data_IF_521353815751
#
_entry.id   IF_521353815751
#
_cell.length_a   1.000
_cell.length_b   1.000
_cell.length_c   1.000
_cell.angle_alpha   90.00
_cell.angle_beta   90.00
_cell.angle_gamma   90.00
#
_symmetry.space_group_name_H-M   'P 1'
#
loop_
_entity.id
_entity.type
_entity.pdbx_description
1 polymer ?
#
# COMPACT_ATOMS: atom_id res chain seq x y z
N UNK A 1 14.73 10.09 -41.93
CA UNK A 1 15.04 10.86 -41.27
C UNK A 1 14.40 10.09 -40.01
N UNK A 2 14.87 9.57 -38.79
CA UNK A 2 13.40 8.91 -37.96
C UNK A 2 13.80 10.52 -36.54
N UNK A 3 13.07 10.77 -36.78
CA UNK A 3 13.12 11.92 -35.33
C UNK A 3 13.06 11.21 -34.04
N UNK A 4 14.34 10.98 -33.20
CA UNK A 4 14.37 10.95 -32.09
C UNK A 4 13.47 11.81 -31.33
N UNK A 5 12.25 11.06 -30.74
CA UNK A 5 11.34 11.88 -29.99
C UNK A 5 11.93 11.82 -28.55
N UNK A 6 12.41 13.32 -27.98
CA UNK A 6 13.07 13.32 -27.08
C UNK A 6 12.16 13.17 -25.87
N UNK A 7 12.50 11.73 -24.84
CA UNK A 7 11.83 11.39 -24.30
C UNK A 7 11.63 11.86 -22.72
N UNK A 8 10.88 13.50 -22.39
CA UNK A 8 11.08 14.33 -21.62
C UNK A 8 11.52 13.98 -20.57
N UNK A 9 12.38 13.84 -19.60
CA UNK A 9 12.56 13.85 -18.45
C UNK A 9 11.43 13.85 -17.39
N UNK A 10 11.49 13.27 -16.37
CA UNK A 10 10.32 13.30 -15.03
C UNK A 10 11.11 14.13 -14.10
N UNK A 11 9.85 15.45 -14.08
CA UNK A 11 10.55 16.29 -13.05
C UNK A 11 9.44 16.22 -11.59
N UNK A 12 9.83 16.97 -10.49
CA UNK A 12 9.26 16.76 -9.56
C UNK A 12 7.92 17.14 -9.55
N UNK A 13 6.95 18.05 -10.38
CA UNK A 13 5.61 18.46 -10.85
C UNK A 13 5.11 17.14 -11.52
N UNK A 14 6.07 16.43 -11.79
CA UNK A 14 5.38 14.86 -12.25
C UNK A 14 5.08 13.58 -10.82
N UNK A 15 5.78 13.81 -10.00
CA UNK A 15 5.51 13.04 -8.86
C UNK A 15 4.63 12.72 -8.76
N UNK A 16 3.80 11.68 -7.78
CA UNK A 16 2.78 12.30 -7.23
C UNK A 16 2.70 12.69 -5.38
N UNK A 17 1.58 13.28 -5.06
CA UNK A 17 2.02 14.14 -3.78
C UNK A 17 2.67 13.00 -2.94
N UNK A 18 3.55 13.42 -1.87
CA UNK A 18 3.66 12.97 -0.65
C UNK A 18 3.03 12.52 0.38
N UNK A 19 2.53 11.60 1.14
CA UNK A 19 1.79 11.10 2.40
C UNK A 19 2.30 11.94 3.57
N UNK A 20 1.12 12.59 4.27
CA UNK A 20 1.45 13.18 5.67
C UNK A 20 2.45 12.57 6.29
N UNK A 21 2.83 12.96 7.18
CA UNK A 21 4.18 12.92 8.55
C UNK A 21 2.73 11.59 9.25
N UNK A 22 3.22 10.61 9.61
CA UNK A 22 2.13 9.74 10.93
C UNK A 22 2.58 11.06 12.13
N UNK A 23 1.40 10.35 12.93
CA UNK A 23 1.32 10.69 14.10
C UNK A 23 2.29 11.38 14.91
N UNK A 24 3.43 10.44 15.21
CA UNK A 24 4.63 10.33 15.63
C UNK A 24 5.36 11.55 14.93
N UNK A 25 5.56 11.91 14.17
CA UNK A 25 6.55 12.01 12.75
C UNK A 25 6.17 13.85 13.19
N UNK A 26 4.52 13.95 13.16
CA UNK A 26 4.00 15.82 13.37
C UNK A 26 4.09 15.70 14.77
N UNK A 27 4.33 14.56 15.86
CA UNK A 27 4.57 15.64 17.82
C UNK A 27 6.32 15.58 17.00
N UNK A 28 7.15 14.50 15.85
CA UNK A 28 8.77 14.70 15.93
C UNK A 28 8.84 16.59 15.68
N UNK A 29 7.91 17.08 14.48
CA UNK A 29 8.49 17.84 14.07
C UNK A 29 8.29 18.99 14.88
N UNK A 30 6.95 19.26 15.49
CA UNK A 30 6.81 20.16 16.73
C UNK A 30 7.36 20.33 17.67
N UNK A 31 8.13 19.08 18.34
CA UNK A 31 8.88 18.99 19.74
C UNK A 31 10.29 19.14 18.83
N UNK A 32 10.71 19.02 17.67
CA UNK A 32 11.68 19.57 17.42
C UNK A 32 11.84 21.16 16.81
N UNK A 33 11.10 21.96 16.95
CA UNK A 33 10.55 23.41 16.46
C UNK A 33 10.77 24.19 17.92
N UNK A 34 10.44 23.09 19.40
CA UNK A 34 10.43 23.96 20.57
C UNK A 34 11.71 23.70 20.90
N UNK A 35 12.64 22.30 20.95
CA UNK A 35 14.09 22.07 21.26
C UNK A 35 15.68 22.31 21.32
N UNK A 36 15.27 23.58 19.78
CA UNK A 36 16.26 24.22 19.01
C UNK A 36 16.71 23.55 18.01
N UNK A 37 16.96 24.65 16.48
CA UNK A 37 17.79 24.01 15.86
C UNK A 37 18.95 23.37 16.05
N UNK A 38 19.50 22.16 16.35
CA UNK A 38 20.42 22.17 16.21
C UNK A 38 21.32 21.50 14.97
N UNK A 39 22.47 22.34 14.74
CA UNK A 39 23.09 21.71 13.20
C UNK A 39 23.90 20.96 13.56
N UNK A 40 24.64 20.41 14.41
CA UNK A 40 25.34 18.91 14.81
C UNK A 40 24.23 17.24 14.54
N UNK A 41 25.07 16.66 13.44
CA UNK A 41 24.20 15.19 13.41
C UNK A 41 23.94 14.99 14.68
N UNK A 42 25.44 15.01 15.64
CA UNK A 42 24.95 14.19 17.00
C UNK A 42 23.41 14.83 18.45
N UNK A 43 23.79 15.64 17.91
CA UNK A 43 22.68 16.24 18.79
C UNK A 43 20.93 16.45 18.26
N UNK A 44 20.94 16.28 16.79
CA UNK A 44 19.95 15.67 15.86
C UNK A 44 19.27 14.57 16.30
N UNK A 45 20.49 13.44 16.74
CA UNK A 45 20.07 12.26 17.35
C UNK A 45 19.82 11.88 18.94
N UNK A 46 20.16 12.77 19.46
CA UNK A 46 20.05 13.15 20.83
C UNK A 46 18.63 13.40 20.97
N UNK A 47 18.09 14.96 19.78
CA UNK A 47 17.11 15.10 20.28
C UNK A 47 15.58 14.11 19.45
N UNK A 48 16.01 12.71 18.60
CA UNK A 48 15.31 11.66 18.28
C UNK A 48 15.02 10.74 19.40
N UNK A 49 16.10 10.23 19.88
CA UNK A 49 15.78 9.63 21.46
C UNK A 49 15.36 10.32 22.06
N UNK A 50 15.56 11.94 22.64
CA UNK A 50 14.25 12.63 23.97
C UNK A 50 13.31 12.69 23.26
N UNK A 51 12.59 12.76 22.08
CA UNK A 51 11.37 12.80 21.58
C UNK A 51 10.76 11.57 21.39
N UNK A 52 11.60 10.46 21.25
CA UNK A 52 10.70 9.17 21.25
C UNK A 52 10.73 8.44 22.52
N UNK A 53 11.59 9.04 23.75
CA UNK A 53 11.17 8.88 25.32
C UNK A 53 9.61 10.06 25.75
N UNK A 54 9.69 11.05 25.25
CA UNK A 54 8.94 11.78 25.40
C UNK A 54 7.67 11.09 24.70
N UNK A 55 7.05 10.61 23.69
CA UNK A 55 6.14 10.37 22.69
C UNK A 55 5.81 9.09 23.70
N UNK A 56 6.47 8.28 24.20
CA UNK A 56 6.27 7.05 24.91
C UNK A 56 5.20 7.60 26.38
N UNK A 57 5.64 8.78 27.17
CA UNK A 57 5.45 9.08 28.63
C UNK A 57 3.97 10.05 28.07
N UNK A 58 3.57 10.26 26.96
CA UNK A 58 2.30 11.16 26.76
C UNK A 58 1.25 10.35 26.79
N UNK A 59 0.45 10.61 27.18
CA UNK A 59 -1.11 9.68 27.31
C UNK A 59 -1.69 9.81 26.39
N UNK A 60 -2.91 9.25 26.54
CA UNK A 60 -3.67 8.42 25.21
C UNK A 60 -4.49 9.64 24.89
N UNK A 61 -4.81 11.02 25.75
CA UNK A 61 -5.81 12.22 25.32
C UNK A 61 -4.41 13.32 24.18
N UNK A 62 -2.72 13.41 24.44
CA UNK A 62 -2.78 14.03 24.13
C UNK A 62 -1.98 13.16 23.11
N UNK A 63 -1.70 12.23 22.83
CA UNK A 63 -1.53 11.50 21.69
C UNK A 63 -2.58 11.21 20.20
N UNK A 64 -3.93 11.30 21.14
CA UNK A 64 -5.03 11.73 20.34
C UNK A 64 -5.46 12.70 19.41
N UNK A 65 -4.87 13.66 20.01
CA UNK A 65 -4.67 15.28 19.37
C UNK A 65 -3.88 14.69 17.71
N UNK A 66 -2.55 14.24 17.91
CA UNK A 66 -2.01 13.66 16.50
C UNK A 66 -2.36 12.67 15.83
N UNK A 67 -3.40 11.87 16.08
CA UNK A 67 -4.27 10.91 15.49
C UNK A 67 -5.18 11.65 14.66
N UNK A 68 -6.16 12.55 15.33
CA UNK A 68 -7.09 13.21 15.02
C UNK A 68 -6.42 14.67 13.95
N UNK A 69 -5.43 14.76 13.71
CA UNK A 69 -4.70 16.04 12.66
C UNK A 69 -4.25 14.87 11.89
N UNK A 70 -3.43 13.80 11.91
CA UNK A 70 -3.47 12.99 10.56
C UNK A 70 -4.56 12.46 10.14
N UNK A 71 -5.57 12.00 10.60
CA UNK A 71 -6.84 11.61 9.93
C UNK A 71 -7.39 12.90 8.58
N UNK A 72 -7.33 14.03 9.39
CA UNK A 72 -7.82 15.44 8.52
C UNK A 72 -6.65 15.30 7.22
N UNK A 73 -5.22 15.67 7.99
CA UNK A 73 -4.51 15.41 7.39
C UNK A 73 -4.36 14.47 5.92
N UNK A 74 -4.72 13.31 5.84
CA UNK A 74 -5.28 12.19 5.40
C UNK A 74 -6.24 12.25 4.22
N UNK A 75 -7.28 13.36 4.85
CA UNK A 75 -8.59 13.47 3.99
C UNK A 75 -7.90 14.42 2.91
N UNK A 76 -6.71 15.62 3.36
CA UNK A 76 -6.71 16.20 2.45
C UNK A 76 -5.17 15.65 0.96
N UNK A 77 -4.69 14.92 1.94
CA UNK A 77 -4.00 13.96 0.81
C UNK A 77 -4.71 13.27 -0.29
N UNK A 78 -5.71 12.56 0.16
CA UNK A 78 -6.55 11.71 -0.74
C UNK A 78 -7.37 12.41 -1.69
N UNK A 79 -7.76 13.53 -1.54
CA UNK A 79 -7.82 14.76 -2.58
C UNK A 79 -6.83 15.15 -3.41
N UNK A 80 -5.39 15.41 -2.75
CA UNK A 80 -4.79 15.90 -3.66
C UNK A 80 -4.23 15.06 -4.28
N UNK A 81 -3.75 13.76 -3.96
CA UNK A 81 -4.14 12.23 -4.87
C UNK A 81 -4.75 11.95 -6.01
N UNK A 82 -5.66 12.36 -5.82
CA UNK A 82 -6.81 11.95 -7.05
C UNK A 82 -6.39 12.84 -7.99
N UNK A 83 -6.74 14.71 -7.55
CA UNK A 83 -6.89 15.05 -8.33
C UNK A 83 -5.42 15.15 -9.26
N UNK A 84 -3.91 14.56 -8.70
CA UNK A 84 -2.96 13.98 -9.62
C UNK A 84 -3.61 13.22 -10.52
N UNK A 85 -3.82 11.96 -9.94
CA UNK A 85 -4.30 11.24 -11.39
C UNK A 85 -5.41 11.41 -12.50
N UNK A 86 -6.61 12.43 -12.05
CA UNK A 86 -6.96 13.45 -12.85
C UNK A 86 -6.47 14.28 -13.78
N UNK A 87 -5.44 14.95 -13.71
CA UNK A 87 -4.01 15.30 -14.40
C UNK A 87 -3.32 15.25 -14.80
N UNK A 88 -2.84 13.79 -14.45
CA UNK A 88 -1.41 13.32 -15.44
C UNK A 88 -2.12 12.02 -15.82
N UNK A 89 -1.11 12.54 -17.35
CA UNK A 89 -1.82 11.62 -18.62
C UNK A 89 -1.02 10.02 -18.26
N UNK A 90 -1.80 8.95 -18.83
CA UNK A 90 -1.61 7.57 -18.40
C UNK A 90 0.08 6.92 -18.94
N UNK A 91 1.13 7.36 -19.86
CA UNK A 91 1.97 7.61 -20.33
C UNK A 91 3.23 8.16 -19.10
N UNK A 92 3.03 9.37 -18.66
CA UNK A 92 3.48 9.83 -17.47
C UNK A 92 3.39 9.05 -16.11
N UNK A 93 2.35 8.66 -15.67
CA UNK A 93 1.83 7.86 -14.81
C UNK A 93 2.30 6.36 -14.96
N UNK A 94 2.98 6.02 -16.05
CA UNK A 94 3.58 4.68 -16.62
C UNK A 94 5.04 4.80 -16.11
N UNK A 95 5.56 6.03 -16.59
CA UNK A 95 7.18 6.32 -15.93
C UNK A 95 7.38 6.56 -14.53
N UNK A 96 6.15 7.43 -14.59
CA UNK A 96 6.74 7.56 -12.41
C UNK A 96 6.24 6.16 -11.79
N UNK A 97 5.19 5.47 -12.04
CA UNK A 97 5.17 3.95 -11.51
C UNK A 97 6.60 3.47 -11.55
N UNK A 98 7.35 3.18 -12.69
CA UNK A 98 8.22 2.47 -12.82
C UNK A 98 9.72 3.13 -12.67
N UNK A 99 9.59 4.42 -12.36
CA UNK A 99 11.04 4.94 -11.47
C UNK A 99 10.38 4.99 -10.05
N UNK A 100 9.14 4.85 -9.34
CA UNK A 100 9.07 4.63 -8.03
C UNK A 100 9.22 3.31 -7.90
N UNK A 101 8.87 2.47 -8.82
CA UNK A 101 9.30 0.42 -8.86
C UNK A 101 11.30 0.68 -8.41
N UNK A 102 11.88 1.06 -9.39
CA UNK A 102 12.99 0.61 -9.05
C UNK A 102 13.47 1.52 -8.10
N UNK A 103 13.12 2.85 -7.31
CA UNK A 103 13.35 3.08 -6.49
C UNK A 103 12.91 2.53 -5.20
N UNK A 104 12.34 1.47 -5.14
CA UNK A 104 11.81 0.51 -3.71
C UNK A 104 10.55 1.58 -3.29
N UNK A 105 10.39 2.62 -4.13
CA UNK A 105 9.22 3.27 -2.79
C UNK A 105 7.77 3.02 -3.48
N UNK A 106 6.57 3.28 -2.50
CA UNK A 106 5.29 2.65 -2.26
C UNK A 106 4.72 3.57 -4.00
N UNK A 107 4.14 2.75 -5.11
CA UNK A 107 3.11 2.95 -5.70
C UNK A 107 1.47 3.49 -5.08
N UNK A 108 1.47 5.04 -5.83
CA UNK A 108 -0.10 5.42 -4.98
C UNK A 108 -0.82 4.44 -5.85
N UNK A 109 -1.86 4.30 -5.28
CA UNK A 109 -3.00 3.48 -6.55
C UNK A 109 -4.37 4.56 -6.67
N UNK A 110 -4.94 4.62 -7.42
CA UNK A 110 -6.06 6.04 -8.10
C UNK A 110 -7.33 4.99 -7.30
N UNK A 111 -7.90 5.81 -6.78
CA UNK A 111 -9.23 5.72 -6.06
C UNK A 111 -9.96 5.12 -7.00
N UNK A 112 -10.05 5.68 -8.64
CA UNK A 112 -11.15 5.40 -9.42
C UNK A 112 -11.02 3.93 -9.93
N UNK A 113 -9.46 3.90 -9.91
CA UNK A 113 -9.47 2.25 -10.75
C UNK A 113 -10.01 0.86 -9.56
N UNK A 114 -10.75 0.41 -10.38
CA UNK A 114 -11.33 -0.68 -9.41
C UNK A 114 -10.39 -1.95 -9.41
N UNK A 115 -10.61 -2.51 -7.98
CA UNK A 115 -9.98 -3.44 -7.48
C UNK A 115 -10.78 -4.90 -8.20
N UNK A 116 -9.64 -5.62 -8.45
CA UNK A 116 -10.09 -7.41 -9.21
C UNK A 116 -10.79 -7.80 -7.88
N UNK A 117 -11.40 -8.73 -8.08
CA UNK A 117 -11.92 -9.95 -7.01
C UNK A 117 -10.57 -10.38 -6.79
N UNK A 118 -10.58 -10.95 -5.30
CA UNK A 118 -9.52 -11.50 -4.98
C UNK A 118 -9.78 -13.03 -5.45
N UNK A 119 -8.40 -14.20 -5.71
CA UNK A 119 -8.27 -14.83 -6.70
C UNK A 119 -9.25 -16.21 -5.22
N UNK A 120 -9.70 -17.40 -6.22
CA UNK A 120 -9.98 -19.02 -5.20
C UNK A 120 -9.15 -18.89 -4.13
N UNK A 121 -7.83 -18.71 -4.16
CA UNK A 121 -6.94 -19.14 -2.95
C UNK A 121 -7.73 -17.65 -2.01
N UNK A 122 -7.76 -16.71 -2.84
CA UNK A 122 -7.98 -15.66 -1.85
C UNK A 122 -9.17 -16.11 -0.54
N UNK A 123 -10.16 -16.35 -1.39
CA UNK A 123 -11.66 -16.50 -0.74
C UNK A 123 -11.24 -17.79 0.17
N UNK A 124 -10.61 -18.63 0.03
CA UNK A 124 -10.10 -19.83 0.90
C UNK A 124 -8.94 -19.57 2.36
N UNK A 125 -8.08 -18.43 1.71
CA UNK A 125 -7.05 -18.18 2.66
C UNK A 125 -8.36 -16.95 3.86
N UNK A 126 -9.40 -15.93 3.06
CA UNK A 126 -10.25 -15.36 4.29
C UNK A 126 -11.64 -16.26 5.02
N UNK A 127 -11.79 -17.71 4.53
CA UNK A 127 -12.64 -18.36 5.47
C UNK A 127 -11.93 -19.21 6.27
N UNK A 128 -10.61 -19.65 5.86
CA UNK A 128 -9.66 -20.60 7.05
C UNK A 128 -8.87 -19.88 8.10
N UNK A 129 -8.26 -18.82 7.75
CA UNK A 129 -7.73 -17.94 8.35
C UNK A 129 -8.55 -18.08 9.61
N UNK A 130 -10.12 -17.63 9.65
CA UNK A 130 -10.89 -17.77 11.04
C UNK A 130 -10.40 -18.89 11.72
N UNK A 131 -10.20 -20.38 11.10
CA UNK A 131 -10.10 -21.58 12.24
C UNK A 131 -8.52 -22.00 12.64
N UNK A 132 -8.00 -21.09 12.22
CA UNK A 132 -6.61 -20.93 12.76
C UNK A 132 -6.18 -20.43 13.72
N UNK A 133 -5.85 -21.14 15.11
CA UNK A 133 -5.11 -20.22 16.25
C UNK A 133 -4.01 -19.36 15.78
N UNK A 134 -3.68 -18.67 16.87
CA UNK A 134 -2.25 -17.93 17.12
C UNK A 134 -1.14 -18.34 16.59
N UNK A 135 -0.41 -17.83 16.17
CA UNK A 135 1.36 -18.39 15.74
C UNK A 135 1.77 -18.71 17.50
N UNK A 136 2.67 -19.33 17.35
CA UNK A 136 3.47 -19.62 18.21
C UNK A 136 4.61 -18.32 19.02
N UNK A 137 4.68 -17.87 20.21
CA UNK A 137 5.72 -17.08 20.30
C UNK A 137 6.78 -17.06 19.57
N UNK A 138 7.13 -15.67 19.50
CA UNK A 138 8.37 -15.36 18.55
C UNK A 138 8.13 -15.52 16.76
N UNK A 139 6.97 -16.10 16.60
CA UNK A 139 6.24 -16.61 15.35
C UNK A 139 6.16 -15.33 14.86
N UNK A 140 6.84 -14.81 13.68
CA UNK A 140 5.51 -14.09 12.72
C UNK A 140 4.25 -14.81 12.53
N UNK A 141 3.14 -14.42 12.63
CA UNK A 141 1.80 -15.13 12.54
C UNK A 141 1.31 -14.85 10.94
N UNK A 142 1.53 -14.08 10.40
CA UNK A 142 1.42 -14.08 8.84
C UNK A 142 2.27 -14.72 8.44
N UNK A 143 3.40 -15.07 8.86
CA UNK A 143 3.76 -16.22 8.00
C UNK A 143 3.61 -18.10 8.05
N UNK A 144 3.40 -17.31 9.61
CA UNK A 144 3.11 -19.10 9.82
C UNK A 144 1.70 -19.79 9.75
N UNK A 145 0.53 -18.86 9.52
CA UNK A 145 -0.73 -19.24 9.07
C UNK A 145 -0.95 -19.54 7.07
N UNK A 146 -0.14 -18.50 6.72
CA UNK A 146 -0.15 -18.16 5.15
C UNK A 146 0.80 -19.89 4.87
N UNK A 147 1.95 -20.35 5.59
CA UNK A 147 2.08 -21.53 5.25
C UNK A 147 1.46 -23.03 5.78
N UNK A 148 0.50 -22.97 6.62
CA UNK A 148 -0.38 -24.11 7.48
C UNK A 148 -1.57 -23.81 5.88
N UNK A 149 -2.01 -22.94 5.36
CA UNK A 149 -3.20 -22.40 4.41
C UNK A 149 -2.70 -23.46 3.37
N UNK A 150 -1.25 -22.58 2.79
CA UNK A 150 -1.05 -23.09 1.45
C UNK A 150 -0.55 -24.76 1.48
N UNK A 151 -0.14 -25.25 2.08
CA UNK A 151 -0.43 -27.01 2.51
C UNK A 151 -1.77 -27.42 2.22
N UNK A 152 -3.09 -26.94 2.98
CA UNK A 152 -4.72 -27.06 3.23
C UNK A 152 -4.71 -27.14 2.01
N UNK A 153 -4.48 -25.70 1.38
CA UNK A 153 -4.95 -25.56 0.01
C UNK A 153 -4.48 -26.36 -1.39
N UNK A 154 -3.13 -26.95 -0.88
CA UNK A 154 -2.20 -27.96 -2.11
C UNK A 154 -3.00 -29.67 -1.68
N UNK A 155 -3.63 -29.88 -0.23
CA UNK A 155 -4.11 -31.01 -0.12
C UNK A 155 -5.64 -31.24 -0.57
N UNK A 156 -6.07 -30.13 -0.66
CA UNK A 156 -7.89 -30.02 -1.53
C UNK A 156 -7.79 -30.89 -2.20
N UNK A 157 -8.88 -31.67 -2.81
CA UNK A 157 -9.19 -32.04 -3.87
C UNK A 157 -9.70 -31.42 -5.12
N UNK A 158 -10.14 -31.60 -6.02
CA UNK A 158 -10.70 -30.55 -7.40
C UNK A 158 -12.14 -30.36 -6.76
N UNK A 159 -12.65 -31.14 -6.75
CA UNK A 159 -14.30 -31.07 -6.15
C UNK A 159 -14.10 -30.15 -5.19
N UNK A 160 -13.41 -30.29 -3.70
CA UNK A 160 -13.50 -29.33 -2.82
C UNK A 160 -12.92 -27.94 -3.27
N UNK A 161 -12.43 -27.99 -4.18
CA UNK A 161 -11.44 -26.23 -4.99
C UNK A 161 -12.60 -26.01 -6.09
N UNK A 162 -13.25 -26.95 -6.75
CA UNK A 162 -14.19 -26.35 -8.05
C UNK A 162 -15.38 -24.92 -7.06
N UNK A 163 -15.86 -24.78 -6.18
CA UNK A 163 -16.85 -23.75 -5.70
C UNK A 163 -16.14 -22.48 -5.65
N UNK A 164 -14.70 -22.83 -5.11
CA UNK A 164 -13.62 -21.44 -4.86
C UNK A 164 -13.52 -21.00 -6.30
N UNK A 165 -13.24 -22.04 -7.36
CA UNK A 165 -12.86 -21.61 -8.87
C UNK A 165 -14.67 -21.14 -9.67
N UNK A 166 -15.11 -21.81 -9.27
CA UNK A 166 -16.23 -20.84 -9.58
C UNK A 166 -16.81 -19.94 -9.27
N UNK A 167 -16.95 -19.41 -8.08
CA UNK A 167 -17.45 -18.42 -7.46
C UNK A 167 -15.90 -16.81 -7.87
N UNK A 168 -14.91 -17.54 -8.23
CA UNK A 168 -13.76 -16.17 -8.59
C UNK A 168 -13.85 -15.91 -10.04
N UNK A 169 -14.01 -16.82 -10.72
CA UNK A 169 -15.08 -16.91 -12.13
C UNK A 169 -15.97 -16.15 -12.39
N UNK A 170 -17.24 -16.43 -11.57
CA UNK A 170 -18.50 -14.94 -11.30
C UNK A 170 -18.04 -13.85 -11.42
N UNK A 171 -17.16 -13.80 -10.04
CA UNK A 171 -16.83 -12.69 -9.37
C UNK A 171 -16.09 -11.54 -10.70
N UNK A 172 -15.15 -12.71 -11.12
CA UNK A 172 -14.47 -11.77 -12.48
C UNK A 172 -15.07 -10.95 -13.20
N UNK A 173 -16.34 -12.46 -13.75
CA UNK A 173 -17.48 -11.80 -15.05
C UNK A 173 -18.25 -10.72 -15.07
N UNK A 174 -18.64 -10.33 -13.21
CA UNK A 174 -19.38 -9.35 -12.97
C UNK A 174 -18.16 -8.37 -12.84
N UNK A 175 -17.13 -8.50 -12.45
CA UNK A 175 -16.26 -7.58 -12.53
C UNK A 175 -15.60 -6.85 -14.27
N UNK A 176 -15.56 -7.95 -14.91
CA UNK A 176 -15.52 -7.48 -16.36
C UNK A 176 -16.58 -6.57 -16.86
N UNK A 177 -17.82 -7.27 -16.73
CA UNK A 177 -18.88 -6.49 -17.00
C UNK A 177 -19.15 -5.26 -16.68
N UNK A 178 -18.93 -5.20 -15.10
CA UNK A 178 -19.52 -4.06 -14.44
C UNK A 178 -18.46 -2.85 -14.56
N UNK A 179 -17.29 -3.20 -15.16
CA UNK A 179 -16.21 -2.29 -15.60
C UNK A 179 -15.74 -2.03 -17.47
N UNK A 180 -16.55 -2.56 -17.85
CA UNK A 180 -16.70 -2.82 -19.38
C UNK A 180 -14.76 -2.87 -19.78
N UNK A 181 -14.18 -4.77 -19.46
CA UNK A 181 -13.10 -4.67 -19.15
C UNK A 181 -13.29 -5.99 -20.01
N UNK A 182 -11.94 -6.14 -20.63
CA UNK A 182 -12.11 -7.88 -20.91
C UNK A 182 -10.87 -8.76 -19.80
N UNK A 183 -11.12 -9.83 -19.70
CA UNK A 183 -9.68 -10.74 -19.62
C UNK A 183 -8.16 -10.32 -19.91
N UNK A 184 -7.58 -10.41 -19.28
CA UNK A 184 -5.91 -10.30 -19.82
C UNK A 184 -5.62 -11.58 -20.38
N UNK A 185 -5.66 -11.42 -21.61
CA UNK A 185 -4.73 -13.13 -22.36
C UNK A 185 -3.57 -12.55 -21.90
N UNK A 186 -3.35 -14.35 -21.19
CA UNK A 186 -2.37 -14.64 -20.37
C UNK A 186 -1.12 -14.59 -21.73
N UNK A 187 0.10 -14.79 -22.11
CA UNK A 187 0.86 -14.72 -23.13
C UNK A 187 1.14 -16.40 -22.85
N UNK A 188 0.50 -16.99 -23.13
CA UNK A 188 0.73 -18.91 -22.88
C UNK A 188 1.73 -18.94 -23.93
N UNK A 189 2.70 -19.29 -23.48
CA UNK A 189 3.92 -19.71 -23.96
C UNK A 189 3.52 -21.15 -24.50
N UNK A 190 2.92 -20.89 -26.31
CA UNK A 190 3.47 -22.07 -27.15
C UNK A 190 4.35 -22.77 -26.70
N UNK A 191 4.02 -23.89 -26.45
CA UNK A 191 5.18 -25.14 -26.03
C UNK A 191 6.40 -25.36 -27.02
#
# INVERSE_FOLDING_TARGET
MTFMQTVKRLTKKDMPPKQPANPYLLFFIEYGRTELKTPTLAAQRQLAIAAAKAWKAMDDAERQVYKDRYAELWVDYKKRLQEYFDKTDGETLKRVKLKLKASHRAVPRDAKRPHRPGTSWTMFIQEQTKTIGPAPPGVKGVLHNTKILAERWRALTPEERAPYDERYKQLLEEYYSKYNKSPHKRRIASE
#
